data_IF_790841159859
#
_entry.id   IF_790841159859
#
_cell.length_a   1.000
_cell.length_b   1.000
_cell.length_c   1.000
_cell.angle_alpha   90.00
_cell.angle_beta   90.00
_cell.angle_gamma   90.00
#
_symmetry.space_group_name_H-M   'P 1'
#
loop_
_entity.id
_entity.type
_entity.pdbx_description
1 polymer ?
#
# COMPACT_ATOMS: atom_id res chain seq x y z
N UNK A 1 34.02 1.71 11.89
CA UNK A 1 32.87 0.75 10.94
C UNK A 1 31.96 0.17 11.90
N UNK A 2 30.79 0.30 11.54
CA UNK A 2 29.11 0.02 12.24
C UNK A 2 29.60 -1.69 12.17
N UNK A 3 29.41 -2.09 13.22
CA UNK A 3 29.41 -3.58 12.95
C UNK A 3 27.96 -4.44 12.61
N UNK A 4 28.18 -5.07 11.77
CA UNK A 4 26.65 -5.94 11.27
C UNK A 4 25.52 -5.85 12.64
N UNK A 5 26.59 -6.57 13.61
CA UNK A 5 25.48 -6.86 15.05
C UNK A 5 25.01 -5.50 14.97
N UNK A 6 24.38 -4.21 14.98
CA UNK A 6 23.91 -3.22 14.90
C UNK A 6 23.74 -2.56 14.33
N UNK A 7 23.01 -3.35 13.57
CA UNK A 7 22.00 -3.19 12.25
C UNK A 7 20.69 -4.08 12.60
N UNK A 8 19.84 -3.19 11.71
CA UNK A 8 18.41 -4.24 11.92
C UNK A 8 18.13 -4.32 10.39
N UNK A 9 16.69 -5.14 10.39
CA UNK A 9 15.83 -5.05 9.14
C UNK A 9 14.82 -4.31 9.20
N UNK A 10 14.55 -3.32 8.11
CA UNK A 10 13.46 -2.65 8.04
C UNK A 10 12.57 -2.15 7.09
N UNK A 11 11.48 -2.57 6.92
CA UNK A 11 10.69 -2.18 5.49
C UNK A 11 11.06 -0.84 4.80
N UNK A 12 11.28 -0.94 3.88
CA UNK A 12 11.85 0.13 2.99
C UNK A 12 11.11 0.71 2.11
N UNK A 13 9.34 -0.48 1.37
CA UNK A 13 8.74 -0.38 0.38
C UNK A 13 8.00 -1.55 0.43
N UNK A 14 6.30 -1.40 0.72
CA UNK A 14 5.41 -2.44 1.16
C UNK A 14 4.43 -1.84 0.26
N UNK A 15 3.89 -3.28 0.11
CA UNK A 15 2.16 -3.11 -1.04
C UNK A 15 1.18 -4.19 0.23
N UNK A 16 0.41 -3.86 0.15
CA UNK A 16 -0.84 -4.60 0.81
C UNK A 16 -1.21 -5.69 -0.54
N UNK A 17 -0.99 -7.21 -0.21
CA UNK A 17 -1.51 -8.01 -0.85
C UNK A 17 -3.17 -7.72 -1.29
N UNK A 18 -4.21 -7.85 -2.13
CA UNK A 18 -4.94 -8.04 -2.55
C UNK A 18 -5.19 -9.43 -3.39
N UNK A 19 -6.08 -10.06 -3.87
CA UNK A 19 -6.99 -10.84 -4.66
C UNK A 19 -7.46 -10.70 -5.85
N UNK A 20 -6.19 -10.69 -7.01
CA UNK A 20 -7.13 -10.46 -8.49
C UNK A 20 -7.89 -11.03 -9.00
N UNK A 21 -8.51 -12.21 -8.28
CA UNK A 21 -10.12 -12.91 -8.74
C UNK A 21 -10.96 -12.31 -8.98
N UNK A 22 -11.59 -11.88 -9.57
CA UNK A 22 -13.29 -11.48 -9.86
C UNK A 22 -14.54 -12.66 -9.00
N UNK A 23 -14.94 -12.02 -8.58
CA UNK A 23 -16.00 -12.58 -7.22
C UNK A 23 -16.78 -13.34 -8.67
N UNK A 24 -17.40 -12.77 -9.62
CA UNK A 24 -18.64 -13.35 -10.02
C UNK A 24 -17.68 -13.74 -11.52
N UNK A 25 -16.72 -13.98 -12.09
CA UNK A 25 -16.33 -14.12 -13.48
C UNK A 25 -16.09 -15.73 -13.50
N UNK A 26 -16.31 -16.24 -14.32
CA UNK A 26 -16.33 -18.01 -15.19
C UNK A 26 -14.39 -18.17 -14.37
N UNK A 27 -14.36 -19.45 -14.95
CA UNK A 27 -13.31 -20.06 -14.12
C UNK A 27 -11.93 -19.66 -14.55
N UNK A 28 -11.71 -19.47 -15.51
CA UNK A 28 -10.22 -18.36 -15.79
C UNK A 28 -10.18 -16.79 -15.34
N UNK A 29 -11.23 -16.29 -15.16
CA UNK A 29 -10.72 -15.30 -13.96
C UNK A 29 -11.21 -15.58 -12.58
N UNK A 30 -11.35 -16.80 -12.23
CA UNK A 30 -10.62 -17.35 -10.52
C UNK A 30 -9.42 -17.24 -10.72
N UNK A 31 -8.64 -17.40 -11.85
CA UNK A 31 -6.59 -17.77 -11.87
C UNK A 31 -6.36 -16.65 -11.48
N UNK A 32 -6.79 -15.49 -12.04
CA UNK A 32 -6.14 -14.07 -11.93
C UNK A 32 -5.97 -13.84 -13.11
N UNK A 33 -4.17 -13.16 -12.92
CA UNK A 33 -3.56 -12.96 -13.74
C UNK A 33 -2.56 -13.95 -14.34
N UNK A 34 -3.13 -14.93 -15.66
CA UNK A 34 -2.35 -15.89 -16.22
C UNK A 34 -1.10 -15.85 -16.87
N UNK A 35 0.22 -16.45 -16.76
CA UNK A 35 1.25 -15.73 -17.72
C UNK A 35 2.11 -17.11 -17.42
N UNK A 36 2.77 -17.20 -19.11
CA UNK A 36 4.09 -18.48 -19.13
C UNK A 36 4.92 -17.85 -19.54
N UNK A 37 6.14 -18.54 -19.17
CA UNK A 37 7.12 -18.13 -19.25
C UNK A 37 7.82 -16.69 -19.32
N UNK A 38 7.60 -15.66 -18.54
CA UNK A 38 7.41 -14.47 -18.32
C UNK A 38 8.25 -13.58 -16.91
N UNK A 39 9.15 -12.77 -17.30
CA UNK A 39 9.99 -11.81 -16.58
C UNK A 39 8.93 -10.72 -16.05
N UNK A 40 8.41 -10.51 -14.49
CA UNK A 40 7.76 -9.39 -14.35
C UNK A 40 8.78 -8.40 -13.53
N UNK A 41 9.31 -7.25 -14.56
CA UNK A 41 10.17 -6.59 -13.59
C UNK A 41 9.43 -5.30 -12.54
N UNK A 42 9.54 -4.91 -11.73
CA UNK A 42 9.37 -4.08 -10.81
C UNK A 42 10.16 -2.94 -10.43
N UNK A 43 9.88 -1.86 -10.57
CA UNK A 43 10.71 -0.82 -9.93
C UNK A 43 9.43 -0.13 -8.87
N UNK A 44 10.72 0.08 -7.45
CA UNK A 44 9.99 0.59 -6.61
C UNK A 44 11.24 1.82 -6.11
N UNK A 45 10.59 2.74 -5.11
CA UNK A 45 11.51 3.81 -4.46
C UNK A 45 11.61 3.36 -3.38
N UNK A 46 12.81 3.50 -2.41
CA UNK A 46 12.51 3.02 -1.65
C UNK A 46 12.65 4.50 -0.05
N UNK A 47 12.36 3.91 0.90
CA UNK A 47 12.20 5.29 1.76
C UNK A 47 13.36 5.30 2.68
N UNK A 48 14.09 4.34 3.27
CA UNK A 48 15.23 3.87 4.18
C UNK A 48 16.36 3.23 2.96
N UNK A 49 17.74 3.25 3.37
CA UNK A 49 18.77 2.76 2.86
C UNK A 49 19.42 1.92 3.77
N UNK A 50 20.42 0.98 2.97
CA UNK A 50 21.17 -0.23 4.43
C UNK A 50 22.28 -0.72 3.28
N UNK A 51 22.39 -1.76 3.93
CA UNK A 51 23.70 -2.19 3.28
C UNK A 51 23.47 -3.75 2.43
N UNK A 52 21.96 -4.15 2.69
CA UNK A 52 21.68 -5.29 2.44
C UNK A 52 20.05 -5.19 1.89
N UNK A 53 19.52 -5.75 0.71
CA UNK A 53 18.41 -5.45 0.80
C UNK A 53 18.05 -7.51 0.50
N UNK A 54 16.41 -7.37 1.15
CA UNK A 54 15.73 -8.80 1.24
C UNK A 54 14.25 -8.54 0.69
N UNK A 55 13.28 -9.11 -0.19
CA UNK A 55 11.89 -9.25 -0.88
C UNK A 55 11.24 -10.37 0.09
N UNK A 56 9.92 -10.04 0.37
CA UNK A 56 8.74 -10.97 0.59
C UNK A 56 8.37 -10.86 -1.19
N UNK A 57 8.14 -12.61 -1.30
CA UNK A 57 7.21 -13.20 -2.27
C UNK A 57 6.14 -13.72 -1.63
N UNK A 58 4.87 -13.20 -2.44
CA UNK A 58 3.55 -13.68 -1.59
C UNK A 58 2.51 -14.42 -2.86
N UNK A 59 2.09 -15.50 -2.16
CA UNK A 59 1.18 -16.24 -3.00
C UNK A 59 -0.12 -16.55 -2.00
N UNK A 60 -0.54 -15.24 -1.30
CA UNK A 60 -1.50 -15.97 -0.21
C UNK A 60 -3.04 -16.17 -0.89
N UNK A 61 -2.98 -15.58 -2.08
CA UNK A 61 -4.30 -16.04 -2.47
C UNK A 61 -4.62 -16.65 -3.75
N UNK A 62 -3.30 -16.98 -4.06
CA UNK A 62 -3.05 -18.19 -4.93
C UNK A 62 -3.76 -19.75 -4.50
N UNK A 63 -4.24 -20.58 -5.53
CA UNK A 63 -4.35 -21.35 -5.68
C UNK A 63 -4.29 -22.60 -6.49
N UNK A 64 -2.94 -22.12 -7.45
CA UNK A 64 -2.04 -23.20 -7.60
C UNK A 64 -0.40 -22.83 -7.58
N UNK A 65 0.47 -23.27 -7.29
CA UNK A 65 1.88 -22.83 -6.87
C UNK A 65 2.56 -21.90 -7.71
N UNK A 66 3.34 -20.75 -7.45
CA UNK A 66 3.90 -19.92 -7.89
C UNK A 66 5.55 -20.30 -8.67
N UNK A 67 6.04 -20.38 -9.36
CA UNK A 67 7.12 -21.11 -10.01
C UNK A 67 8.19 -20.20 -10.34
N UNK A 68 8.66 -19.70 -9.30
CA UNK A 68 9.89 -18.62 -9.43
C UNK A 68 11.34 -19.26 -10.00
N UNK A 69 11.43 -19.01 -11.16
CA UNK A 69 12.79 -19.88 -11.83
C UNK A 69 14.33 -18.89 -11.38
N UNK A 70 13.77 -17.91 -11.37
CA UNK A 70 15.14 -17.08 -11.20
C UNK A 70 14.21 -15.43 -10.44
N UNK A 71 14.95 -14.67 -9.74
CA UNK A 71 14.90 -13.19 -8.92
C UNK A 71 16.37 -12.53 -8.60
N UNK A 72 15.92 -11.46 -9.31
CA UNK A 72 17.50 -10.25 -9.15
C UNK A 72 16.85 -8.94 -8.61
N UNK A 73 17.87 -8.61 -7.93
CA UNK A 73 17.64 -6.80 -8.01
C UNK A 73 19.05 -6.12 -8.41
N UNK A 74 18.55 -5.06 -8.95
CA UNK A 74 19.44 -4.12 -9.26
C UNK A 74 19.09 -2.63 -8.76
N UNK A 75 19.99 -1.41 -8.46
CA UNK A 75 19.88 -0.28 -8.97
C UNK A 75 19.16 -0.42 -10.44
N UNK A 76 17.70 0.60 -10.79
CA UNK A 76 17.10 0.90 -12.05
C UNK A 76 16.51 2.16 -12.26
N UNK A 77 15.73 2.50 -13.44
CA UNK A 77 15.48 3.56 -13.69
C UNK A 77 13.69 3.34 -13.15
N UNK A 78 13.14 4.78 -12.74
CA UNK A 78 11.82 4.66 -12.31
C UNK A 78 10.63 3.87 -13.10
N UNK A 79 10.88 4.01 -14.39
CA UNK A 79 10.25 3.25 -15.89
C UNK A 79 9.77 1.63 -15.48
N UNK A 80 10.74 0.78 -14.86
CA UNK A 80 10.92 -0.25 -14.43
C UNK A 80 11.52 -0.91 -15.74
N UNK A 81 11.97 -0.36 -16.60
CA UNK A 81 12.71 -0.64 -17.98
C UNK A 81 14.34 -1.09 -18.15
N UNK A 82 14.68 -0.41 -17.39
CA UNK A 82 16.55 -0.33 -17.11
C UNK A 82 17.27 -0.70 -15.72
N UNK A 83 18.50 -1.14 -15.69
CA UNK A 83 19.11 -1.29 -14.64
C UNK A 83 20.16 -1.05 -14.98
N UNK A 84 21.16 -0.74 -13.59
CA UNK A 84 22.57 -0.60 -13.73
C UNK A 84 23.90 -2.11 -13.69
N UNK A 85 23.91 -2.79 -14.20
CA UNK A 85 24.42 -4.09 -14.43
C UNK A 85 25.40 -3.90 -13.47
N UNK A 86 25.99 -3.42 -12.97
CA UNK A 86 26.88 -3.25 -11.93
C UNK A 86 26.43 -3.60 -10.40
N UNK A 87 25.33 -3.30 -10.02
CA UNK A 87 24.69 -3.52 -9.02
C UNK A 87 23.56 -4.61 -8.81
N UNK A 88 24.21 -5.42 -10.21
CA UNK A 88 23.00 -6.92 -9.97
C UNK A 88 23.13 -7.81 -9.08
N UNK A 89 22.30 -8.20 -8.15
CA UNK A 89 22.07 -9.51 -6.98
C UNK A 89 21.57 -10.30 -7.88
N UNK A 90 22.12 -11.62 -7.48
CA UNK A 90 21.19 -12.62 -7.70
C UNK A 90 20.24 -13.06 -6.52
N UNK A 91 19.11 -12.96 -6.26
CA UNK A 91 18.26 -13.43 -4.95
C UNK A 91 17.76 -14.86 -4.95
N UNK A 92 17.89 -15.00 -3.40
CA UNK A 92 17.44 -16.89 -3.29
C UNK A 92 17.18 -17.15 -1.92
N UNK A 93 16.30 -18.25 -1.69
CA UNK A 93 15.14 -18.47 -1.01
C UNK A 93 15.76 -19.67 -0.23
N UNK A 94 15.91 -19.49 0.48
CA UNK A 94 16.79 -20.86 1.58
C UNK A 94 17.92 -21.49 0.61
N UNK A 95 18.50 -20.82 0.12
CA UNK A 95 19.96 -21.08 -0.64
C UNK A 95 19.48 -21.12 -2.23
N UNK A 96 18.69 -21.63 -2.50
CA UNK A 96 18.16 -21.66 -3.64
C UNK A 96 17.93 -20.71 -4.77
N UNK A 97 18.20 -20.47 -6.08
CA UNK A 97 17.61 -19.58 -6.74
C UNK A 97 16.38 -19.41 -7.09
N UNK A 98 15.82 -20.83 -7.43
CA UNK A 98 14.19 -21.48 -7.79
C UNK A 98 13.15 -21.63 -6.04
N UNK A 99 12.06 -21.26 -6.51
CA UNK A 99 11.31 -21.41 -5.40
C UNK A 99 9.73 -21.67 -5.79
N UNK A 100 9.59 -22.83 -5.55
CA UNK A 100 7.90 -23.14 -5.80
C UNK A 100 7.16 -22.25 -4.57
N UNK A 101 6.59 -21.56 -4.61
CA UNK A 101 5.55 -20.65 -3.89
C UNK A 101 4.54 -21.32 -3.86
N UNK A 102 4.03 -22.28 -2.70
CA UNK A 102 2.72 -22.81 -2.22
C UNK A 102 1.18 -21.81 -2.80
N UNK A 103 0.37 -22.45 -2.81
CA UNK A 103 -0.73 -21.82 -2.45
C UNK A 103 -0.52 -21.34 -1.38
N UNK A 104 -1.63 -20.05 -1.07
CA UNK A 104 -1.70 -19.90 0.60
C UNK A 104 -0.42 -19.40 1.17
N UNK A 105 1.37 -19.58 0.63
CA UNK A 105 2.75 -19.45 0.98
C UNK A 105 2.96 -18.12 0.84
N UNK A 106 3.74 -17.61 1.58
CA UNK A 106 4.90 -16.32 1.35
C UNK A 106 6.44 -16.67 1.78
N UNK A 107 7.52 -15.90 1.01
CA UNK A 107 8.23 -16.34 1.52
C UNK A 107 8.93 -14.95 1.65
N UNK A 108 10.21 -14.78 2.49
CA UNK A 108 11.15 -13.82 1.93
C UNK A 108 12.49 -14.42 1.92
N UNK A 109 13.14 -13.78 1.21
CA UNK A 109 14.59 -14.01 0.86
C UNK A 109 15.65 -13.83 1.45
N UNK A 110 16.76 -14.46 1.13
CA UNK A 110 17.98 -14.48 1.45
C UNK A 110 18.46 -12.95 1.34
N UNK A 111 19.59 -12.35 2.22
CA UNK A 111 20.07 -11.15 2.46
C UNK A 111 21.09 -11.00 0.72
N UNK A 112 21.12 -10.22 0.28
CA UNK A 112 21.23 -10.03 -1.08
C UNK A 112 22.46 -8.60 -0.87
N UNK A 113 23.50 -8.82 -1.36
CA UNK A 113 24.63 -7.42 -0.61
C UNK A 113 24.54 -6.19 -1.55
N UNK A 114 23.86 -5.52 -1.25
CA UNK A 114 23.70 -4.36 -2.51
C UNK A 114 23.23 -2.79 -1.36
N UNK A 115 24.20 -2.43 -1.24
CA UNK A 115 24.12 -1.06 -0.61
C UNK A 115 22.67 0.02 -1.57
N UNK A 116 22.43 0.58 -0.48
CA UNK A 116 21.13 1.05 -1.29
C UNK A 116 20.73 2.57 -0.40
N UNK A 117 20.57 3.63 -1.00
CA UNK A 117 20.02 4.70 -0.08
C UNK A 117 18.81 4.97 -0.16
N UNK A 118 18.20 5.82 0.63
CA UNK A 118 16.90 6.67 0.70
C UNK A 118 16.50 6.91 -0.72
N UNK A 119 15.04 6.95 -1.61
CA UNK A 119 15.03 7.89 -2.24
C UNK A 119 15.63 6.93 -3.69
N UNK A 120 16.25 6.26 -3.17
CA UNK A 120 16.40 5.63 -4.40
C UNK A 120 15.78 4.25 -4.75
N UNK A 121 15.39 4.26 -6.54
CA UNK A 121 15.00 2.99 -7.28
C UNK A 121 15.70 1.93 -7.23
N UNK A 122 14.75 0.94 -6.46
CA UNK A 122 15.20 -0.50 -6.80
C UNK A 122 14.43 -1.09 -7.54
N UNK A 123 14.81 -1.69 -8.49
CA UNK A 123 14.35 -2.60 -9.53
C UNK A 123 14.17 -4.46 -9.35
N UNK A 124 13.29 -4.37 -9.15
CA UNK A 124 13.13 -6.24 -8.57
C UNK A 124 12.51 -7.38 -9.97
N UNK A 125 13.51 -7.90 -10.35
CA UNK A 125 12.68 -8.77 -11.64
C UNK A 125 12.73 -10.18 -11.38
N UNK A 126 11.64 -10.40 -11.60
CA UNK A 126 11.42 -11.95 -11.33
C UNK A 126 10.67 -13.04 -12.73
N UNK A 127 11.37 -14.23 -12.74
CA UNK A 127 11.19 -15.04 -13.74
C UNK A 127 10.13 -15.91 -13.20
N UNK A 128 8.89 -15.98 -14.03
CA UNK A 128 8.07 -17.00 -13.85
C UNK A 128 8.24 -17.84 -14.90
N UNK A 129 8.20 -19.30 -14.55
CA UNK A 129 8.91 -20.56 -15.50
C UNK A 129 7.57 -21.22 -16.00
N UNK A 130 7.01 -21.82 -16.93
CA UNK A 130 5.54 -21.98 -16.98
C UNK A 130 4.81 -21.42 -17.00
N UNK A 131 3.79 -22.07 -16.33
CA UNK A 131 2.52 -21.04 -16.64
C UNK A 131 2.49 -21.23 -15.08
N UNK A 132 1.79 -20.07 -14.50
CA UNK A 132 1.20 -19.28 -13.39
C UNK A 132 0.29 -18.91 -13.27
N UNK A 133 -0.59 -18.58 -12.09
CA UNK A 133 -1.72 -17.91 -11.98
C UNK A 133 -1.64 -17.09 -11.01
N UNK A 134 -1.59 -16.15 -10.96
CA UNK A 134 -1.21 -14.88 -9.97
C UNK A 134 -2.30 -13.99 -9.61
N UNK A 135 -2.43 -14.57 -8.75
CA UNK A 135 -3.48 -13.86 -7.71
C UNK A 135 -3.28 -12.50 -7.39
N UNK A 136 -2.14 -13.12 -6.34
CA UNK A 136 -1.80 -11.99 -5.24
C UNK A 136 -0.70 -11.03 -5.77
N UNK A 137 -1.51 -9.65 -5.80
CA UNK A 137 -0.95 -8.75 -6.52
C UNK A 137 -0.95 -7.50 -5.69
N UNK A 138 -0.48 -6.79 -5.70
CA UNK A 138 -0.11 -4.89 -5.66
C UNK A 138 -0.83 -4.06 -6.58
N UNK A 139 -1.64 -3.38 -6.16
CA UNK A 139 -2.22 -2.07 -7.05
C UNK A 139 -1.55 -0.54 -6.32
N UNK A 140 -0.27 -0.70 -5.34
CA UNK A 140 0.00 0.70 -4.98
C UNK A 140 1.77 0.36 -4.82
N UNK A 141 2.34 1.73 -5.01
CA UNK A 141 3.47 2.23 -5.00
C UNK A 141 4.79 1.35 -5.63
N UNK A 142 4.49 0.99 -6.80
CA UNK A 142 5.63 0.73 -7.80
C UNK A 142 5.08 0.87 -9.15
N UNK A 143 5.90 0.54 -10.36
CA UNK A 143 5.44 0.28 -11.68
C UNK A 143 6.45 -1.21 -12.17
N UNK A 144 5.84 -1.49 -13.05
CA UNK A 144 5.92 -2.86 -13.37
C UNK A 144 5.93 -3.18 -15.16
N UNK A 145 6.98 -3.59 -15.68
CA UNK A 145 6.65 -4.23 -17.03
C UNK A 145 7.07 -6.25 -16.75
N UNK A 146 6.16 -6.55 -17.91
CA UNK A 146 6.54 -7.72 -17.96
C UNK A 146 6.85 -7.91 -19.78
N UNK A 147 7.69 -8.72 -19.89
CA UNK A 147 8.21 -9.12 -20.94
C UNK A 147 8.53 -10.94 -20.83
N UNK A 148 8.32 -11.46 -21.87
CA UNK A 148 8.28 -13.42 -21.97
C UNK A 148 10.16 -13.35 -22.52
N UNK A 149 10.17 -14.68 -21.74
CA UNK A 149 11.46 -15.00 -21.20
C UNK A 149 12.08 -14.98 -19.97
N UNK A 150 13.63 -14.85 -19.58
CA UNK A 150 13.70 -14.47 -18.79
C UNK A 150 15.17 -13.29 -18.85
N UNK A 151 14.35 -12.76 -18.20
CA UNK A 151 15.37 -11.07 -18.60
C UNK A 151 15.54 -10.78 -16.89
N UNK A 152 15.92 -11.60 -16.22
CA UNK A 152 16.52 -10.99 -14.90
C UNK A 152 17.61 -10.54 -14.80
N UNK A 153 18.82 -10.88 -15.96
CA UNK A 153 20.15 -10.47 -16.17
C UNK A 153 20.16 -9.33 -17.04
N UNK A 154 18.78 -9.26 -17.91
CA UNK A 154 18.73 -7.99 -19.05
C UNK A 154 18.95 -6.55 -18.74
N UNK A 155 20.13 -5.50 -19.19
CA UNK A 155 20.43 -4.03 -18.47
C UNK A 155 18.99 -3.30 -19.11
N UNK A 156 18.31 -3.90 -20.26
CA UNK A 156 17.31 -3.11 -20.40
C UNK A 156 16.51 -3.70 -20.85
N UNK A 157 14.83 -3.91 -21.07
CA UNK A 157 13.97 -4.65 -21.08
C UNK A 157 13.28 -4.40 -23.16
N UNK A 158 13.12 -4.74 -24.14
CA UNK A 158 12.86 -4.38 -25.29
C UNK A 158 11.47 -4.66 -25.74
N UNK A 159 10.66 -5.01 -25.39
CA UNK A 159 9.48 -5.80 -25.84
C UNK A 159 8.62 -5.71 -24.79
N UNK A 160 8.62 -5.07 -23.41
CA UNK A 160 8.36 -4.90 -22.36
C UNK A 160 6.55 -4.17 -22.47
N UNK A 161 5.88 -4.90 -22.19
CA UNK A 161 4.64 -4.29 -21.55
C UNK A 161 3.97 -3.87 -20.20
N UNK A 162 3.34 -2.68 -19.88
CA UNK A 162 3.15 -2.34 -18.85
C UNK A 162 2.16 -2.99 -17.97
N UNK A 163 2.79 -4.07 -16.89
CA UNK A 163 1.38 -4.43 -16.07
C UNK A 163 0.43 -3.80 -15.56
N UNK A 164 -0.68 -3.44 -15.88
CA UNK A 164 -1.76 -2.60 -15.79
C UNK A 164 -2.87 -3.23 -15.50
N UNK A 165 -4.25 -2.75 -14.57
CA UNK A 165 -5.13 -2.95 -14.50
C UNK A 165 -5.82 -2.03 -15.10
N UNK A 166 -7.19 -2.21 -16.20
CA UNK A 166 -7.86 -0.74 -16.56
C UNK A 166 -8.95 -1.05 -15.80
N UNK A 167 -9.25 0.17 -15.19
CA UNK A 167 -10.75 0.58 -14.72
C UNK A 167 -11.59 1.60 -15.20
N UNK A 168 -12.70 1.73 -15.53
CA UNK A 168 -13.38 3.38 -15.41
C UNK A 168 -13.10 4.39 -15.14
N UNK A 169 -12.30 4.06 -13.87
CA UNK A 169 -11.37 4.91 -13.02
C UNK A 169 -9.70 5.20 -13.55
N UNK A 170 -9.72 4.40 -14.78
CA UNK A 170 -7.94 4.74 -15.29
C UNK A 170 -7.31 3.60 -15.18
N UNK A 171 -5.61 3.42 -15.50
CA UNK A 171 -5.02 2.19 -15.19
C UNK A 171 -4.57 2.07 -14.21
N UNK A 172 -4.31 1.03 -13.14
CA UNK A 172 -3.57 0.87 -12.20
C UNK A 172 -2.16 -0.01 -12.50
N UNK A 173 -1.35 0.09 -12.00
CA UNK A 173 -0.50 -0.92 -11.86
C UNK A 173 -0.11 -1.88 -11.19
N UNK A 174 -0.19 -3.09 -11.51
CA UNK A 174 0.16 -4.31 -10.93
C UNK A 174 1.40 -5.01 -10.43
N UNK A 175 1.59 -5.35 -9.34
CA UNK A 175 2.91 -5.58 -8.95
C UNK A 175 2.83 -6.90 -8.40
N UNK A 176 3.10 -8.25 -9.07
CA UNK A 176 2.62 -9.40 -9.10
C UNK A 176 3.82 -10.00 -7.84
N UNK A 177 3.28 -10.43 -6.99
CA UNK A 177 3.58 -11.39 -6.19
C UNK A 177 4.57 -10.85 -4.97
N UNK A 178 5.33 -9.56 -5.75
CA UNK A 178 6.37 -8.45 -4.45
C UNK A 178 5.43 -7.59 -3.58
N UNK A 179 6.04 -8.51 -2.64
CA UNK A 179 5.17 -7.23 -1.16
C UNK A 179 5.55 -6.29 -0.54
N UNK A 180 6.88 -7.17 -0.19
CA UNK A 180 7.80 -6.16 0.93
C UNK A 180 9.30 -6.08 0.26
N UNK A 181 10.02 -5.08 0.23
CA UNK A 181 11.86 -4.57 0.44
C UNK A 181 12.33 -4.05 1.85
N UNK A 182 12.64 -5.24 2.11
CA UNK A 182 13.16 -4.81 3.76
C UNK A 182 14.95 -4.42 3.07
N UNK A 183 15.47 -3.33 3.91
CA UNK A 183 17.01 -3.16 4.14
C UNK A 183 17.29 -3.39 5.29
N UNK A 184 18.72 -3.67 4.91
CA UNK A 184 19.86 -4.24 6.57
C UNK A 184 20.26 -2.50 6.87
N UNK A 185 19.45 -1.56 7.25
CA UNK A 185 19.51 -0.28 7.94
C UNK A 185 20.37 -0.29 9.00
N UNK A 186 21.22 1.16 9.53
CA UNK A 186 22.02 1.76 10.86
C UNK A 186 20.39 1.55 11.73
N UNK A 187 21.27 1.19 13.12
CA UNK A 187 20.69 1.16 14.75
C UNK A 187 20.05 2.32 14.81
N UNK A 188 18.58 2.07 15.05
CA UNK A 188 17.85 3.16 15.89
C UNK A 188 16.97 3.45 14.60
N UNK A 189 17.18 2.66 13.11
CA UNK A 189 16.21 2.70 11.61
C UNK A 189 14.57 2.37 12.04
N UNK A 190 13.73 2.67 12.11
CA UNK A 190 12.31 2.42 12.22
C UNK A 190 11.84 2.35 11.11
N UNK A 191 10.57 2.11 11.03
CA UNK A 191 9.30 1.94 9.73
C UNK A 191 8.51 2.93 10.57
N UNK A 192 7.64 3.90 9.57
CA UNK A 192 6.30 4.27 10.15
C UNK A 192 5.75 3.68 8.79
N UNK A 193 4.58 3.17 9.05
CA UNK A 193 3.55 2.69 8.28
C UNK A 193 2.30 3.31 8.29
N UNK A 194 1.80 3.87 6.73
CA UNK A 194 0.90 4.61 6.62
C UNK A 194 -0.09 3.34 5.85
N UNK A 195 -1.49 3.03 6.81
CA UNK A 195 -2.03 2.42 7.13
C UNK A 195 -4.01 3.01 6.46
N UNK A 196 -4.31 2.49 5.42
CA UNK A 196 -5.37 3.29 4.45
C UNK A 196 -5.83 3.36 3.27
N UNK A 197 -6.86 4.33 2.63
CA UNK A 197 -7.59 3.56 1.48
C UNK A 197 -6.67 4.44 0.34
N UNK A 198 -7.05 4.83 -0.71
CA UNK A 198 -7.15 5.44 -1.97
C UNK A 198 -6.42 6.92 -1.73
N UNK A 199 -6.72 7.27 -0.56
CA UNK A 199 -6.63 8.81 -0.48
C UNK A 199 -5.40 8.93 0.28
N UNK A 200 -4.35 7.79 0.50
CA UNK A 200 -3.01 7.99 1.32
C UNK A 200 -2.07 7.06 0.31
N UNK A 201 -2.89 6.40 -0.80
CA UNK A 201 -1.93 5.52 -1.81
C UNK A 201 -0.80 6.33 -2.26
N UNK A 202 0.48 5.43 -2.82
CA UNK A 202 1.13 6.26 -3.88
C UNK A 202 2.22 7.23 -3.15
N UNK A 203 1.25 8.38 -3.20
CA UNK A 203 2.41 9.52 -2.99
C UNK A 203 2.59 10.03 -1.73
N UNK A 204 1.74 9.95 -1.06
CA UNK A 204 1.75 10.10 0.76
C UNK A 204 3.41 9.61 1.38
N UNK A 205 3.64 8.41 1.40
CA UNK A 205 4.79 7.61 1.66
C UNK A 205 6.19 8.85 1.22
N UNK A 206 5.91 8.62 -0.24
CA UNK A 206 7.55 9.64 -0.20
C UNK A 206 7.12 10.27 -0.42
N UNK A 207 6.05 11.32 -0.45
CA UNK A 207 6.61 12.82 -0.02
C UNK A 207 7.02 13.24 1.24
N UNK A 208 6.11 12.21 2.34
CA UNK A 208 6.97 11.88 3.86
C UNK A 208 7.60 12.32 4.37
N UNK A 209 8.58 10.72 3.50
CA UNK A 209 9.85 10.93 3.71
C UNK A 209 10.95 11.43 2.96
N UNK A 210 10.78 11.83 2.03
CA UNK A 210 11.36 13.28 1.44
C UNK A 210 11.39 14.61 2.59
N UNK A 211 9.85 14.77 3.05
CA UNK A 211 10.15 16.10 3.55
C UNK A 211 10.80 15.93 5.12
N UNK A 212 10.77 13.93 5.67
CA UNK A 212 11.28 14.16 7.34
C UNK A 212 13.28 13.59 6.85
N UNK A 213 13.55 13.24 5.63
CA UNK A 213 14.99 13.69 5.33
C UNK A 213 15.45 14.79 5.30
N UNK A 214 14.68 16.36 4.81
CA UNK A 214 14.82 17.23 4.29
C UNK A 214 14.86 18.11 5.98
N UNK A 215 13.59 17.75 6.80
CA UNK A 215 13.83 18.24 8.30
C UNK A 215 15.41 17.41 8.92
N UNK A 216 16.13 16.32 8.53
CA UNK A 216 17.25 16.39 9.20
C UNK A 216 16.97 14.42 9.75
N UNK A 217 15.37 14.44 9.59
CA UNK A 217 15.29 12.75 10.12
C UNK A 217 15.71 12.17 9.08
N UNK A 218 16.15 11.22 9.75
CA UNK A 218 16.87 10.18 8.55
C UNK A 218 16.95 8.73 9.20
N UNK A 219 16.41 8.69 10.09
CA UNK A 219 16.21 7.18 10.41
C UNK A 219 14.74 6.62 10.68
N UNK A 220 13.89 7.05 9.88
CA UNK A 220 12.40 6.81 9.57
C UNK A 220 12.70 6.53 8.28
N UNK A 221 11.97 4.98 8.00
CA UNK A 221 11.15 4.98 6.78
C UNK A 221 10.08 4.77 6.73
N UNK A 222 9.21 5.23 5.29
CA UNK A 222 7.78 5.70 5.59
C UNK A 222 7.47 4.74 4.66
N UNK A 223 6.48 3.61 4.88
CA UNK A 223 5.90 2.36 4.14
C UNK A 223 4.60 2.42 3.82
N UNK A 224 3.86 2.21 3.34
CA UNK A 224 2.37 1.57 3.24
C UNK A 224 1.76 0.36 3.50
N UNK A 225 0.49 0.37 3.76
CA UNK A 225 -0.41 -0.54 4.23
C UNK A 225 -1.90 -0.27 3.43
N UNK A 226 -1.92 0.23 2.27
CA UNK A 226 -3.08 1.09 1.75
C UNK A 226 -3.77 0.21 0.86
N UNK A 227 -4.88 0.19 0.71
CA UNK A 227 -5.72 -0.88 -0.68
C UNK A 227 -6.92 0.55 -0.64
N UNK A 228 -6.70 0.70 -2.20
CA UNK A 228 -7.93 1.53 -2.88
C UNK A 228 -9.29 0.77 -2.48
N UNK A 229 -10.10 1.43 -2.17
CA UNK A 229 -11.92 1.40 -2.08
C UNK A 229 -12.14 0.99 -0.35
N UNK A 230 -10.73 0.46 0.22
CA UNK A 230 -11.11 -0.43 1.50
C UNK A 230 -11.73 0.20 2.99
N UNK A 231 -12.40 -0.65 3.67
CA UNK A 231 -13.23 -0.15 5.02
C UNK A 231 -12.15 -0.87 5.86
N UNK A 232 -12.52 0.03 7.22
CA UNK A 232 -12.10 -0.50 8.23
C UNK A 232 -12.63 -1.33 8.68
N UNK A 233 -14.19 -1.62 9.05
CA UNK A 233 -15.08 -2.42 9.68
C UNK A 233 -15.56 -3.84 8.98
N UNK A 234 -15.67 -3.41 7.75
CA UNK A 234 -15.99 -4.13 6.71
C UNK A 234 -15.20 -4.70 5.50
N UNK A 235 -15.75 -6.16 5.07
CA UNK A 235 -14.76 -6.06 3.53
C UNK A 235 -15.25 -5.54 2.12
N UNK A 236 -14.51 -5.68 1.35
CA UNK A 236 -15.34 -5.45 -0.19
C UNK A 236 -16.43 -6.09 -0.36
N UNK A 237 -17.55 -5.37 -1.10
CA UNK A 237 -18.99 -6.03 -1.64
C UNK A 237 -18.74 -5.81 -2.86
N UNK A 238 -19.79 -6.23 -3.92
CA UNK A 238 -20.24 -6.84 -5.48
C UNK A 238 -18.81 -7.59 -5.95
N UNK A 239 -19.12 -7.00 -7.50
CA UNK A 239 -18.03 -8.00 -8.38
C UNK A 239 -16.64 -7.62 -8.02
N UNK A 240 -16.27 -6.48 -7.26
CA UNK A 240 -14.76 -5.80 -7.11
C UNK A 240 -14.24 -6.26 -5.86
N UNK A 241 -15.08 -7.10 -5.19
CA UNK A 241 -14.94 -7.22 -3.28
C UNK A 241 -13.41 -7.44 -3.16
N UNK A 242 -13.13 -7.97 -4.21
CA UNK A 242 -11.73 -8.93 -3.79
C UNK A 242 -10.36 -7.74 -3.71
N UNK A 243 -10.49 -7.02 -4.88
CA UNK A 243 -10.18 -5.94 -5.32
C UNK A 243 -9.53 -4.79 -3.98
N UNK A 244 -11.20 -4.62 -3.68
CA UNK A 244 -11.54 -3.58 -2.30
C UNK A 244 -10.88 -3.94 -0.99
N UNK A 245 -10.17 -5.35 -0.99
CA UNK A 245 -9.46 -5.64 0.54
C UNK A 245 -10.25 -6.53 1.57
N UNK A 246 -10.02 -7.17 2.71
CA UNK A 246 -10.36 -6.95 3.38
C UNK A 246 -10.98 -5.89 4.59
N UNK A 247 -11.51 -6.11 5.53
CA UNK A 247 -11.70 -4.93 6.26
C UNK A 247 -10.16 -4.93 7.02
N UNK A 248 -9.95 -3.74 6.92
CA UNK A 248 -8.93 -3.24 7.88
C UNK A 248 -8.67 -3.74 9.14
N UNK A 249 -9.40 -3.87 10.08
CA UNK A 249 -9.26 -4.78 11.20
C UNK A 249 -9.19 -5.81 11.06
N UNK A 250 -8.96 -6.75 9.76
CA UNK A 250 -8.69 -8.13 9.86
C UNK A 250 -7.08 -7.97 9.18
N UNK A 251 -6.86 -7.71 8.24
CA UNK A 251 -5.67 -7.06 7.51
C UNK A 251 -4.66 -6.62 8.21
N UNK A 252 -5.11 -5.58 9.34
CA UNK A 252 -4.12 -4.81 10.05
C UNK A 252 -2.60 -5.58 10.74
N UNK A 253 -2.83 -6.39 11.21
CA UNK A 253 -1.60 -7.25 12.23
C UNK A 253 -0.88 -7.86 10.84
N UNK A 254 -1.37 -8.38 10.13
CA UNK A 254 -0.28 -8.75 8.39
C UNK A 254 0.51 -7.60 8.02
N UNK A 255 -0.46 -7.05 7.33
CA UNK A 255 0.20 -5.60 6.74
C UNK A 255 0.94 -4.16 6.94
N UNK A 256 0.25 -4.37 8.51
CA UNK A 256 0.93 -3.37 9.23
C UNK A 256 2.48 -3.65 9.87
N UNK A 257 1.59 -4.69 11.20
CA UNK A 257 2.71 -5.03 12.16
C UNK A 257 3.95 -6.32 11.96
N UNK A 258 3.07 -6.71 10.91
CA UNK A 258 4.20 -7.58 9.99
C UNK A 258 5.49 -7.44 9.32
N UNK A 259 5.52 -5.96 9.32
CA UNK A 259 6.14 -5.13 8.26
C UNK A 259 8.09 -5.27 9.11
N UNK A 260 9.03 -5.47 8.85
CA UNK A 260 10.09 -5.23 9.08
C UNK A 260 10.40 -3.86 10.23
N UNK A 261 10.73 -3.96 11.28
CA UNK A 261 11.14 -2.67 12.10
C UNK A 261 9.90 -1.68 12.17
N UNK A 262 8.84 -2.16 11.74
CA UNK A 262 7.39 -1.20 12.28
C UNK A 262 7.43 -0.88 13.68
N UNK A 263 7.20 0.52 14.02
CA UNK A 263 7.27 1.44 15.36
C UNK A 263 6.49 1.81 15.54
N UNK A 264 5.84 2.68 14.68
CA UNK A 264 4.44 3.71 14.44
C UNK A 264 3.26 3.02 12.96
N UNK A 265 2.61 3.81 13.51
CA UNK A 265 1.13 3.84 12.62
C UNK A 265 0.57 5.15 11.98
N UNK A 266 0.66 5.94 11.13
CA UNK A 266 -0.64 6.55 10.58
C UNK A 266 -1.61 6.12 9.87
N UNK A 267 -2.89 6.00 10.50
CA UNK A 267 -3.90 5.33 10.26
C UNK A 267 -4.62 6.24 9.54
N UNK A 268 -4.78 6.56 7.97
CA UNK A 268 -6.23 7.10 7.65
C UNK A 268 -7.02 6.40 6.61
N UNK A 269 -8.09 5.52 7.51
CA UNK A 269 -9.12 4.75 6.31
C UNK A 269 -9.92 4.64 7.46
N UNK A 270 -11.28 4.47 6.87
CA UNK A 270 -12.84 4.75 7.51
C UNK A 270 -13.65 5.62 6.84
N UNK A 271 -13.30 6.81 5.50
CA UNK A 271 -14.12 6.95 4.52
C UNK A 271 -15.03 6.22 3.67
N UNK A 272 -14.70 5.13 3.18
CA UNK A 272 -14.93 4.10 2.71
C UNK A 272 -16.57 3.35 3.45
N UNK A 273 -16.23 3.19 5.05
CA UNK A 273 -17.27 2.75 5.65
C UNK A 273 -18.76 3.37 5.68
N UNK A 274 -18.30 4.71 5.71
CA UNK A 274 -19.07 6.30 5.47
C UNK A 274 -19.79 6.25 4.08
N UNK A 275 -18.81 6.37 2.92
CA UNK A 275 -19.35 6.38 1.63
C UNK A 275 -20.20 5.71 0.92
N UNK A 276 -19.61 4.36 0.84
CA UNK A 276 -20.43 2.51 0.28
C UNK A 276 -21.57 2.86 0.47
N UNK A 277 -21.96 2.82 1.98
CA UNK A 277 -23.23 2.53 1.79
C UNK A 277 -24.59 3.59 0.99
N UNK A 278 -23.68 4.64 0.58
CA UNK A 278 -24.34 5.34 -0.13
C UNK A 278 -24.19 5.50 -1.71
N UNK A 279 -23.84 4.87 -2.18
CA UNK A 279 -23.63 4.35 -3.24
C UNK A 279 -24.90 3.73 -3.94
N UNK A 280 -25.54 3.80 -4.89
CA UNK A 280 -26.40 3.30 -5.41
C UNK A 280 -26.24 2.02 -5.96
N UNK A 281 -25.04 1.98 -6.27
CA UNK A 281 -24.43 0.91 -7.32
C UNK A 281 -24.09 -0.59 -6.01
N UNK A 282 -24.07 0.11 -4.24
CA UNK A 282 -24.07 -0.74 -3.85
C UNK A 282 -25.23 -1.15 -2.74
N UNK A 283 -26.66 -0.59 -3.29
CA UNK A 283 -27.75 -0.59 -2.68
C UNK A 283 -27.88 -1.96 -2.39
N UNK A 284 -28.60 -2.16 -0.79
CA UNK A 284 -28.99 -3.64 -0.50
C UNK A 284 -27.81 -4.18 0.02
N UNK A 285 -26.47 -3.95 -0.69
CA UNK A 285 -25.12 -4.99 -0.48
C UNK A 285 -24.08 -4.59 1.07
N UNK A 286 -24.88 -3.25 1.28
CA UNK A 286 -24.27 -2.45 2.59
C UNK A 286 -25.20 -1.91 2.93
N UNK A 287 -25.10 -1.88 5.04
CA UNK A 287 -26.20 -1.07 5.55
C UNK A 287 -24.73 0.04 5.95
N UNK A 288 -25.36 1.51 6.14
CA UNK A 288 -24.73 2.46 6.87
C UNK A 288 -23.92 1.86 8.51
N UNK A 289 -22.55 2.44 8.54
CA UNK A 289 -22.23 1.93 9.76
C UNK A 289 -22.41 2.74 11.11
N UNK A 290 -22.13 2.32 12.52
CA UNK A 290 -22.75 2.87 13.53
C UNK A 290 -21.39 4.18 13.57
N UNK A 291 -21.69 4.82 14.96
CA UNK A 291 -20.13 5.35 15.39
C UNK A 291 -19.69 4.24 16.63
N UNK A 292 -20.81 3.39 17.15
CA UNK A 292 -19.83 2.69 18.28
C UNK A 292 -18.99 1.36 17.17
N UNK A 293 -19.77 1.14 15.86
CA UNK A 293 -18.86 0.22 14.95
C UNK A 293 -17.33 0.75 14.64
N UNK A 294 -17.48 1.93 13.95
CA UNK A 294 -16.30 2.35 13.65
C UNK A 294 -15.67 2.54 14.79
N UNK A 295 -15.86 3.18 16.45
CA UNK A 295 -14.73 3.09 17.29
C UNK A 295 -14.58 1.94 17.99
N UNK A 296 -15.01 1.26 17.95
CA UNK A 296 -14.81 -0.57 18.18
C UNK A 296 -13.49 -0.98 17.32
N UNK A 297 -14.00 -0.58 15.86
CA UNK A 297 -12.55 -0.70 15.18
C UNK A 297 -11.13 -0.17 15.31
N UNK A 298 -11.08 0.81 15.27
CA UNK A 298 -10.29 2.13 15.75
C UNK A 298 -9.83 1.30 17.20
N UNK A 299 -10.16 1.00 18.13
CA UNK A 299 -10.23 0.53 19.18
C UNK A 299 -9.17 -1.13 18.72
N UNK A 300 -9.63 -2.07 18.24
CA UNK A 300 -9.34 -2.83 17.76
C UNK A 300 -7.80 -2.73 17.11
N UNK A 301 -7.54 -1.92 16.17
CA UNK A 301 -6.15 -1.28 15.61
C UNK A 301 -5.74 -1.06 16.82
N UNK A 302 -5.83 0.16 17.79
CA UNK A 302 -5.22 0.99 18.69
C UNK A 302 -4.49 -0.12 19.35
N UNK A 303 -5.06 -1.50 19.76
CA UNK A 303 -5.35 -2.61 20.88
C UNK A 303 -3.86 -3.51 20.65
N UNK A 304 -4.34 -3.79 19.29
CA UNK A 304 -3.22 -4.57 18.28
C UNK A 304 -1.95 -3.92 18.14
N UNK A 305 -1.60 -2.61 17.60
CA UNK A 305 -0.66 -1.69 18.06
C UNK A 305 0.19 -1.93 19.18
N UNK A 306 -0.34 -1.25 20.35
CA UNK A 306 -0.29 -1.21 21.56
C UNK A 306 0.95 -2.40 22.06
N UNK A 307 -0.16 -3.87 22.06
CA UNK A 307 0.13 -4.86 22.34
C UNK A 307 1.76 -5.44 21.68
N UNK A 308 2.11 -5.00 20.90
CA UNK A 308 3.47 -4.77 20.24
C UNK A 308 4.33 -3.45 20.18
N UNK A 309 4.04 -2.92 21.48
CA UNK A 309 4.93 -1.44 21.28
C UNK A 309 4.56 -0.24 19.88
N UNK A 310 4.12 -1.00 19.45
CA UNK A 310 4.20 0.08 18.00
C UNK A 310 2.98 1.25 18.70
N UNK A 311 3.42 2.23 18.13
CA UNK A 311 2.77 3.57 17.87
C UNK A 311 1.54 3.71 17.46
N UNK A 312 0.42 4.22 17.24
CA UNK A 312 -0.84 4.42 16.66
C UNK A 312 -1.23 6.13 16.93
N UNK A 313 -0.93 6.70 15.89
CA UNK A 313 -2.06 7.83 15.27
C UNK A 313 -3.18 7.71 14.00
N UNK A 314 -4.27 8.79 14.68
CA UNK A 314 -5.36 8.46 13.95
C UNK A 314 -5.48 9.55 13.22
N UNK A 315 -5.59 10.00 11.74
CA UNK A 315 -5.77 10.73 10.71
C UNK A 315 -6.85 11.25 10.93
N UNK A 316 -7.66 12.60 10.87
CA UNK A 316 -8.74 13.11 10.07
C UNK A 316 -9.36 12.32 8.98
N UNK A 317 -10.58 12.42 8.86
CA UNK A 317 -11.44 11.78 8.33
C UNK A 317 -11.71 13.33 7.24
N UNK A 318 -11.10 13.29 5.80
CA UNK A 318 -11.69 14.13 4.89
C UNK A 318 -12.64 14.77 4.65
N UNK A 319 -13.51 15.74 4.24
CA UNK A 319 -14.76 15.73 3.61
C UNK A 319 -14.91 15.52 2.24
N UNK A 320 -16.08 15.09 2.28
CA UNK A 320 -15.83 13.94 0.39
C UNK A 320 -17.63 14.57 -0.34
N UNK A 321 -18.00 16.20 0.56
CA UNK A 321 -19.00 16.67 -0.55
C UNK A 321 -18.86 16.80 -1.81
N UNK A 322 -18.80 16.49 -2.86
CA UNK A 322 -18.74 16.51 -4.76
C UNK A 322 -18.19 15.17 -4.85
N UNK A 323 -17.84 14.48 -4.26
CA UNK A 323 -17.70 12.52 -4.70
C UNK A 323 -18.88 12.12 -5.22
N UNK A 324 -18.89 12.11 -6.75
CA UNK A 324 -20.26 11.43 -7.03
C UNK A 324 -20.19 9.93 -7.88
N UNK A 325 -18.77 9.62 -8.01
CA UNK A 325 -18.34 8.59 -8.84
C UNK A 325 -17.73 7.58 -8.05
N UNK A 326 -18.25 6.39 -8.09
CA UNK A 326 -17.32 5.15 -7.38
C UNK A 326 -16.32 4.73 -8.61
N UNK A 327 -15.58 4.32 -7.62
CA UNK A 327 -14.51 3.24 -8.72
C UNK A 327 -15.04 2.67 -9.74
N UNK A 328 -16.18 1.27 -10.28
CA UNK A 328 -17.11 0.95 -10.36
C UNK A 328 -18.08 1.57 -11.42
N UNK A 329 -18.60 3.08 -10.79
CA UNK A 329 -20.13 3.44 -10.46
C UNK A 329 -20.06 4.34 -12.09
N UNK A 330 -20.87 4.66 -12.39
CA UNK A 330 -21.50 5.84 -13.16
C UNK A 330 -21.78 6.46 -13.15
N UNK A 331 -21.22 7.99 -13.27
CA UNK A 331 -22.05 9.49 -12.90
C UNK A 331 -22.60 9.70 -11.87
N UNK A 332 -23.05 10.22 -10.98
CA UNK A 332 -24.47 10.19 -9.61
C UNK A 332 -24.55 9.27 -8.71
N UNK A 333 -23.33 8.16 -9.26
CA UNK A 333 -23.52 6.63 -8.25
C UNK A 333 -23.69 7.18 -6.72
N UNK A 334 -22.62 8.11 -6.21
CA UNK A 334 -22.34 8.41 -4.98
C UNK A 334 -23.60 9.90 -4.40
N UNK A 335 -24.28 9.61 -3.16
CA UNK A 335 -24.95 10.75 -2.87
C UNK A 335 -24.20 11.20 -1.27
N UNK A 336 -23.98 12.97 -1.45
CA UNK A 336 -23.74 12.81 -0.09
C UNK A 336 -25.00 13.48 0.65
N UNK A 337 -25.11 13.59 1.63
CA UNK A 337 -25.93 14.75 2.20
C UNK A 337 -24.87 15.00 3.78
N UNK A 338 -25.39 16.31 4.28
CA UNK A 338 -25.27 16.35 5.88
C UNK A 338 -25.14 15.26 6.38
N UNK A 339 -26.78 14.62 6.64
CA UNK A 339 -26.59 13.51 7.86
C UNK A 339 -26.47 12.19 7.20
N UNK A 340 -25.41 12.11 6.01
CA UNK A 340 -24.67 10.71 5.93
C UNK A 340 -23.13 11.23 6.46
N UNK A 341 -22.74 12.81 6.31
CA UNK A 341 -21.48 13.11 6.67
C UNK A 341 -21.43 13.62 8.01
N UNK A 342 -22.24 13.38 9.12
CA UNK A 342 -22.72 13.56 10.32
C UNK A 342 -21.56 12.54 11.19
N UNK A 343 -21.23 11.50 10.97
CA UNK A 343 -20.78 10.63 11.65
C UNK A 343 -19.13 10.82 10.84
N UNK A 344 -18.81 11.51 10.08
CA UNK A 344 -16.94 11.65 10.51
C UNK A 344 -16.84 12.94 10.85
N UNK A 345 -17.46 13.56 11.36
CA UNK A 345 -17.78 14.82 12.08
C UNK A 345 -17.52 14.58 13.38
N UNK A 346 -18.55 13.59 14.34
CA UNK A 346 -18.50 12.78 15.27
C UNK A 346 -17.39 11.51 15.42
N UNK A 347 -16.72 11.44 14.74
CA UNK A 347 -15.62 10.14 14.47
C UNK A 347 -14.75 11.19 14.47
N UNK A 348 -14.20 12.44 13.63
CA UNK A 348 -12.70 13.74 14.25
C UNK A 348 -13.00 14.25 15.44
N UNK A 349 -14.04 14.08 16.50
CA UNK A 349 -14.46 15.24 17.02
C UNK A 349 -14.21 14.05 18.44
N UNK A 350 -14.36 12.67 18.30
CA UNK A 350 -13.58 11.38 18.98
C UNK A 350 -12.09 11.33 18.80
N UNK A 351 -11.43 11.05 17.76
CA UNK A 351 -10.10 11.24 17.57
C UNK A 351 -9.46 12.50 18.70
N UNK A 352 -10.29 13.71 18.81
CA UNK A 352 -9.46 14.61 19.56
C UNK A 352 -9.73 13.93 21.04
N UNK A 353 -10.21 13.48 21.27
CA UNK A 353 -10.83 13.36 22.49
C UNK A 353 -10.29 12.55 23.75
N UNK A 354 -10.41 12.92 25.13
CA UNK A 354 -9.90 11.87 26.11
C UNK A 354 -9.95 9.93 26.16
N UNK A 355 -11.02 10.07 25.07
CA UNK A 355 -11.70 8.46 25.11
C UNK A 355 -11.33 8.08 24.28
N UNK A 356 -10.37 8.39 22.82
CA UNK A 356 -9.63 7.75 22.07
C UNK A 356 -8.27 7.32 22.84
N UNK A 357 -7.79 5.79 22.48
CA UNK A 357 -7.13 5.36 22.42
C UNK A 357 -5.82 5.15 21.50
N UNK A 358 -5.63 6.39 20.97
CA UNK A 358 -4.42 6.59 19.82
C UNK A 358 -3.70 7.55 20.39
N UNK A 359 -2.04 7.13 20.36
CA UNK A 359 -1.29 7.80 20.96
C UNK A 359 -1.33 9.54 20.33
N UNK A 360 -1.92 9.61 19.32
CA UNK A 360 -1.90 11.22 18.95
C UNK A 360 -3.04 10.91 17.49
N UNK A 361 -3.40 11.96 17.20
CA UNK A 361 -4.11 12.49 15.89
C UNK A 361 -3.97 13.21 15.06
N UNK A 362 -4.09 13.40 13.80
CA UNK A 362 -3.56 14.38 12.55
C UNK A 362 -4.63 15.02 12.39
N UNK A 363 -4.74 16.79 12.47
CA UNK A 363 -6.14 17.14 11.90
C UNK A 363 -5.96 17.67 10.75
N UNK A 364 -6.71 17.39 9.85
CA UNK A 364 -7.18 17.50 8.74
C UNK A 364 -7.98 18.76 7.87
N UNK A 365 -8.32 19.18 8.95
CA UNK A 365 -9.45 20.74 8.75
C UNK A 365 -8.66 21.35 7.70
N UNK A 366 -7.23 21.38 7.69
CA UNK A 366 -6.78 22.60 6.95
C UNK A 366 -6.73 21.84 5.35
N UNK A 367 -7.51 20.81 4.85
CA UNK A 367 -7.73 20.25 3.77
C UNK A 367 -9.11 20.78 3.34
N UNK A 368 -9.82 21.32 4.45
CA UNK A 368 -11.49 21.81 3.75
C UNK A 368 -11.16 22.87 3.16
N UNK A 369 -12.53 23.37 2.29
CA UNK A 369 -12.28 24.78 2.07
C UNK A 369 -13.05 25.44 2.97
N UNK A 370 -12.71 26.39 2.73
CA UNK A 370 -13.20 27.42 4.03
C UNK A 370 -14.40 28.02 3.62
N UNK A 371 -14.79 27.57 2.79
CA UNK A 371 -16.12 28.65 2.21
C UNK A 371 -17.24 27.14 2.35
N UNK A 372 -16.90 26.27 2.19
CA UNK A 372 -17.64 25.31 2.38
C UNK A 372 -16.84 24.12 3.03
N UNK A 373 -17.04 23.76 4.37
CA UNK A 373 -16.00 23.11 5.00
C UNK A 373 -16.66 21.09 4.79
N UNK A 374 -17.66 20.81 3.85
CA UNK A 374 -17.48 19.53 3.99
C UNK A 374 -17.24 19.05 2.46
N UNK A 375 -16.90 20.37 1.84
CA UNK A 375 -15.86 20.04 0.83
C UNK A 375 -14.52 20.01 0.99
N UNK A 376 -13.71 19.64 -0.18
CA UNK A 376 -12.41 19.61 0.02
C UNK A 376 -12.06 20.96 -0.65
N UNK A 377 -10.59 21.93 -0.73
CA UNK A 377 -10.40 22.88 -1.53
C UNK A 377 -10.11 21.94 -2.71
N UNK A 378 -10.62 22.89 -3.98
CA UNK A 378 -10.83 22.84 -4.90
C UNK A 378 -9.60 22.11 -5.71
N UNK A 379 -8.32 22.91 -5.33
CA UNK A 379 -7.09 22.64 -5.98
C UNK A 379 -6.63 21.65 -5.58
N UNK A 380 -6.89 20.49 -4.34
CA UNK A 380 -6.08 19.56 -3.30
C UNK A 380 -7.32 18.47 -3.83
N UNK A 381 -8.27 18.79 -4.69
CA UNK A 381 -9.18 17.38 -5.06
C UNK A 381 -8.95 17.37 -6.60
N UNK A 382 -9.50 15.96 -7.05
CA UNK A 382 -9.63 15.82 -8.56
C UNK A 382 -11.38 15.52 -8.77
N UNK A 383 -12.13 14.53 -7.74
CA UNK A 383 -13.24 14.71 -7.87
C UNK A 383 -14.15 14.81 -6.16
N UNK A 384 -13.44 15.49 -5.36
CA UNK A 384 -14.08 15.49 -4.06
C UNK A 384 -13.62 14.42 -2.85
N UNK A 385 -12.62 14.00 -3.47
CA UNK A 385 -12.09 12.62 -2.41
C UNK A 385 -10.72 12.55 -1.94
N UNK A 386 -10.58 12.29 -3.98
CA UNK A 386 -8.79 11.99 -4.10
C UNK A 386 -8.07 13.41 -4.76
N UNK A 387 -7.29 13.13 -3.90
CA UNK A 387 -6.11 13.92 -3.85
C UNK A 387 -5.32 14.50 -4.82
N UNK A 388 -5.24 15.61 -5.41
CA UNK A 388 -3.89 16.06 -6.60
C UNK A 388 -2.90 16.55 -6.15
N UNK A 389 -1.48 15.86 -6.70
CA UNK A 389 -0.25 16.53 -6.45
C UNK A 389 -0.24 17.74 -5.45
N UNK A 390 -0.76 18.63 -4.96
CA UNK A 390 -1.34 19.42 -4.12
C UNK A 390 -1.77 19.50 -3.18
N UNK A 391 -3.17 18.61 -3.09
CA UNK A 391 -3.49 18.29 -2.12
C UNK A 391 -2.88 16.78 -1.47
N UNK A 392 -2.04 16.31 -1.94
CA UNK A 392 -1.14 15.02 -1.59
C UNK A 392 -0.07 15.74 -0.59
N UNK A 393 0.84 17.17 -1.16
CA UNK A 393 1.68 17.49 -0.52
C UNK A 393 1.25 18.46 0.52
N UNK A 394 0.12 19.02 0.78
CA UNK A 394 -0.59 19.69 1.47
C UNK A 394 -0.83 18.47 3.13
N UNK A 395 -1.67 17.25 2.69
CA UNK A 395 -1.82 16.44 3.68
C UNK A 395 -0.39 16.19 4.41
N UNK A 396 0.33 15.48 3.38
CA UNK A 396 1.90 15.39 3.94
C UNK A 396 2.62 16.69 4.99
N UNK A 397 2.56 18.20 4.24
CA UNK A 397 3.22 18.68 5.21
C UNK A 397 2.15 19.10 6.75
N UNK A 398 0.12 18.37 6.65
CA UNK A 398 -0.11 18.62 7.88
C UNK A 398 0.39 17.02 8.76
N UNK A 399 1.30 16.03 8.19
CA UNK A 399 1.80 15.42 9.52
C UNK A 399 2.79 15.98 10.46
N UNK A 400 3.09 16.37 11.76
CA UNK A 400 4.01 16.60 12.28
C UNK A 400 5.41 15.96 12.26
N UNK A 401 6.59 16.28 12.27
CA UNK A 401 7.71 15.87 12.40
C UNK A 401 8.07 15.54 13.69
N UNK A 402 7.55 16.20 14.73
CA UNK A 402 7.87 15.37 16.13
C UNK A 402 7.67 14.66 16.58
N UNK A 403 6.27 13.89 15.96
CA UNK A 403 6.32 12.64 16.19
C UNK A 403 7.16 11.00 15.53
N UNK A 404 7.97 11.76 15.36
CA UNK A 404 9.02 10.83 14.80
C UNK A 404 10.60 10.55 15.29
N UNK A 405 10.81 11.74 16.45
CA UNK A 405 11.50 11.91 17.39
C UNK A 405 11.82 10.94 18.63
#
# INVERSE_FOLDING_TARGET
>A
MESLSDRRWVSAWSTSPIDASLSEAGVLDRLGVAVTDVSARTAVLLTAGGTHVRLTLSNMFGVLPLHVAACTVAIGADDARGIDPATLRTVTVGGQTHVRLGAGASCTSAPAALPVAAGQTLTVTVFYRGINAMRTIGLIGGCSHAEIGNCTRRPMLHMAVPMQHTADSGAYEVIPALTEVDVLAAAGTHACVIFGDSTVANELPRLLAARLRAAGIRNVSVTQAAIKGDRLVADGVGRAAKLLGGAGVKRFGRDVLGQAGADMVLVKLGANDLIHPHCRSKQGLLTPVTFAQMTAGYRALADMAHAQGVRIWFCELTPWKGYTRNLFGRGDDIQWSPEYDALRLELNAWFRSAGCPADGYIPLDALADPDDPDALIPAYTTDGVHHTPAGQRALAALIPEDIFG
#
